data_IF_780130103887
#
_entry.id   IF_780130103887
#
_cell.length_a   1.000
_cell.length_b   1.000
_cell.length_c   1.000
_cell.angle_alpha   90.00
_cell.angle_beta   90.00
_cell.angle_gamma   90.00
#
_symmetry.space_group_name_H-M   'P 1'
#
loop_
_entity.id
_entity.type
_entity.pdbx_description
1 polymer ?
#
# COMPACT_ATOMS: atom_id res chain seq x y z
N UNK A 1 -14.56 -16.40 -9.17
CA UNK A 1 -13.36 -15.61 -10.32
C UNK A 1 -12.61 -16.44 -9.65
N UNK A 2 -10.93 -15.98 -10.47
CA UNK A 2 -9.70 -16.48 -9.98
C UNK A 2 -8.86 -15.42 -9.54
N UNK A 3 -7.94 -15.68 -8.47
CA UNK A 3 -7.02 -14.59 -8.45
C UNK A 3 -5.67 -15.38 -8.12
N UNK A 4 -4.89 -14.19 -8.81
CA UNK A 4 -3.59 -14.79 -9.12
C UNK A 4 -2.50 -14.13 -7.70
N UNK A 5 -1.53 -14.93 -7.33
CA UNK A 5 -0.45 -14.20 -6.15
C UNK A 5 0.66 -14.55 -6.43
N UNK A 6 1.65 -13.90 -5.75
CA UNK A 6 3.13 -15.08 -6.01
C UNK A 6 3.74 -15.10 -4.52
N UNK A 7 2.43 -14.80 -3.39
CA UNK A 7 2.96 -14.69 -2.08
C UNK A 7 1.83 -15.31 -1.24
N UNK A 8 1.73 -15.71 -0.16
CA UNK A 8 0.80 -15.33 0.72
C UNK A 8 1.38 -15.91 2.38
N UNK A 9 1.22 -15.65 3.59
CA UNK A 9 1.57 -15.73 4.86
C UNK A 9 1.21 -14.99 5.73
N UNK A 10 1.39 -15.09 6.91
CA UNK A 10 0.95 -14.64 8.41
C UNK A 10 1.80 -13.24 8.44
N UNK A 11 1.27 -11.89 8.72
CA UNK A 11 2.19 -11.31 9.67
C UNK A 11 1.41 -10.07 10.51
N UNK A 12 2.11 -9.88 10.91
CA UNK A 12 1.28 -9.27 12.55
C UNK A 12 1.80 -7.65 12.56
N UNK A 13 0.78 -6.77 12.72
CA UNK A 13 0.55 -5.10 12.42
C UNK A 13 1.50 -4.50 11.23
N UNK A 14 2.19 -5.31 10.22
CA UNK A 14 2.68 -4.24 9.17
C UNK A 14 1.65 -4.06 8.19
N UNK A 15 0.69 -5.48 7.91
CA UNK A 15 -0.18 -5.19 6.52
C UNK A 15 -1.25 -4.58 7.13
N UNK A 16 -1.94 -3.98 8.39
CA UNK A 16 -2.96 -3.87 8.89
C UNK A 16 -2.93 -4.22 10.76
N UNK A 17 -4.12 -4.06 11.26
CA UNK A 17 -4.27 -4.59 12.99
C UNK A 17 -4.34 -5.54 12.85
N UNK A 18 -3.37 -6.73 14.03
CA UNK A 18 -3.09 -7.81 14.26
C UNK A 18 -2.63 -8.62 13.58
N UNK A 19 -3.12 -10.01 13.73
CA UNK A 19 -2.26 -10.98 13.00
C UNK A 19 -2.99 -11.32 11.91
N UNK A 20 -2.91 -11.53 10.17
CA UNK A 20 -3.56 -11.44 9.55
C UNK A 20 -2.82 -12.39 8.46
N UNK A 21 -3.56 -13.23 7.90
CA UNK A 21 -3.17 -13.89 6.19
C UNK A 21 -3.20 -12.63 5.16
N UNK A 22 -1.57 -12.70 4.96
CA UNK A 22 -1.53 -11.67 3.81
C UNK A 22 -1.52 -12.51 2.41
N UNK A 23 -2.12 -11.58 1.50
CA UNK A 23 -2.18 -12.78 -0.14
C UNK A 23 -1.36 -11.28 -0.88
N UNK A 24 -0.28 -11.57 -1.20
CA UNK A 24 0.78 -11.18 -2.31
C UNK A 24 0.32 -10.64 -3.99
N UNK A 25 -0.55 -10.20 -4.45
CA UNK A 25 -1.40 -10.49 -5.61
C UNK A 25 -0.47 -9.76 -6.80
N UNK A 26 -0.52 -10.90 -7.94
CA UNK A 26 0.22 -10.86 -9.10
C UNK A 26 -0.32 -9.51 -9.93
N UNK A 27 0.52 -8.80 -10.69
CA UNK A 27 0.76 -7.72 -11.68
C UNK A 27 0.91 -6.53 -10.37
N UNK A 28 1.92 -5.29 -11.49
CA UNK A 28 1.91 -4.13 -11.22
C UNK A 28 1.72 -3.07 -12.19
N UNK A 29 1.04 -1.76 -11.59
CA UNK A 29 0.47 -1.12 -12.62
C UNK A 29 1.79 0.03 -12.65
N UNK A 30 3.22 -0.07 -11.69
CA UNK A 30 3.70 0.89 -11.57
C UNK A 30 5.09 0.20 -11.70
N UNK A 31 6.12 0.95 -11.79
CA UNK A 31 7.73 0.06 -12.09
C UNK A 31 8.43 1.13 -11.22
N UNK A 32 8.25 1.10 -9.70
CA UNK A 32 9.30 2.00 -8.64
C UNK A 32 10.49 1.02 -8.65
N UNK A 33 11.55 1.82 -8.74
CA UNK A 33 12.82 1.16 -8.89
C UNK A 33 13.50 0.89 -7.40
N UNK A 34 12.89 1.15 -6.76
CA UNK A 34 13.22 0.64 -5.16
C UNK A 34 11.63 -0.66 -4.50
N UNK A 35 10.99 -1.06 -5.74
CA UNK A 35 10.31 -2.01 -5.50
C UNK A 35 10.51 -3.15 -4.86
N UNK A 36 10.03 -3.94 -3.00
CA UNK A 36 10.84 -4.64 -2.45
C UNK A 36 9.98 -6.20 -3.42
N UNK A 37 8.89 -5.87 -3.71
CA UNK A 37 8.32 -7.29 -4.26
C UNK A 37 8.47 -7.46 -5.76
N UNK A 38 9.23 -7.20 -6.23
CA UNK A 38 9.91 -7.39 -8.07
C UNK A 38 8.85 -8.26 -8.79
N UNK A 39 8.88 -9.63 -8.20
CA UNK A 39 8.15 -10.86 -8.19
C UNK A 39 6.95 -10.43 -8.64
N UNK A 40 6.38 -9.40 -7.83
CA UNK A 40 4.93 -9.21 -8.57
C UNK A 40 4.94 -8.12 -9.11
N UNK A 41 5.69 -7.74 -10.25
CA UNK A 41 5.72 -6.54 -11.06
C UNK A 41 4.95 -7.35 -12.97
N UNK A 42 5.40 -8.54 -12.88
CA UNK A 42 4.73 -8.76 -14.07
C UNK A 42 3.42 -9.29 -13.97
N UNK A 43 2.11 -9.26 -14.85
CA UNK A 43 0.96 -9.84 -14.68
C UNK A 43 0.77 -11.39 -15.06
N UNK A 44 1.84 -12.20 -15.35
CA UNK A 44 1.81 -13.71 -15.72
C UNK A 44 2.82 -13.93 -14.45
N UNK A 45 3.22 -15.46 -14.19
CA UNK A 45 3.09 -16.27 -13.12
C UNK A 45 2.38 -16.36 -11.94
N UNK A 46 2.93 -16.51 -10.59
CA UNK A 46 2.19 -16.66 -9.25
C UNK A 46 1.21 -18.05 -9.67
N UNK A 47 0.96 -18.25 -8.23
CA UNK A 47 -0.13 -19.44 -8.18
C UNK A 47 -1.29 -18.53 -8.41
N UNK A 48 -2.77 -19.56 -8.78
CA UNK A 48 -4.25 -18.95 -9.18
C UNK A 48 -4.53 -20.05 -7.98
N UNK A 49 -5.72 -19.32 -7.77
CA UNK A 49 -6.53 -19.84 -6.90
C UNK A 49 -8.14 -19.21 -7.31
N UNK A 50 -9.19 -20.15 -6.84
CA UNK A 50 -10.54 -19.51 -6.87
C UNK A 50 -11.26 -18.57 -5.96
N UNK A 51 -11.65 -17.74 -5.85
CA UNK A 51 -12.24 -16.86 -4.66
C UNK A 51 -13.00 -17.75 -3.43
N UNK A 52 -13.56 -19.03 -3.61
CA UNK A 52 -13.69 -19.85 -3.34
C UNK A 52 -13.34 -20.69 -2.32
N UNK A 53 -11.96 -20.77 -2.86
CA UNK A 53 -10.94 -22.10 -2.35
C UNK A 53 -10.31 -20.73 -1.64
N UNK A 54 -9.57 -19.52 -1.72
CA UNK A 54 -9.14 -18.47 -1.16
C UNK A 54 -10.12 -18.19 0.36
N UNK A 55 -11.64 -18.26 0.20
CA UNK A 55 -12.36 -18.21 1.16
C UNK A 55 -12.54 -19.56 2.02
N UNK A 56 -12.35 -20.19 1.40
CA UNK A 56 -12.21 -21.58 2.54
C UNK A 56 -10.54 -21.91 3.35
N UNK A 57 -9.68 -20.89 2.19
CA UNK A 57 -8.53 -21.04 3.46
C UNK A 57 -8.90 -19.77 4.58
N UNK A 58 -9.07 -18.71 4.10
CA UNK A 58 -9.52 -17.95 5.36
C UNK A 58 -10.80 -18.27 6.26
N UNK A 59 -11.49 -19.30 6.02
CA UNK A 59 -11.87 -19.79 6.74
C UNK A 59 -11.13 -20.76 8.19
N UNK A 60 -10.05 -21.37 7.69
CA UNK A 60 -9.47 -22.08 8.22
C UNK A 60 -8.34 -21.56 9.11
N UNK A 61 -7.96 -20.10 8.65
CA UNK A 61 -7.13 -19.22 9.74
C UNK A 61 -7.94 -18.70 10.45
N UNK A 62 -8.92 -18.55 11.08
CA UNK A 62 -10.24 -17.92 11.18
C UNK A 62 -9.94 -17.52 12.74
N UNK A 63 -8.49 -19.11 13.43
CA UNK A 63 -8.35 -18.89 14.68
C UNK A 63 -6.80 -18.11 15.27
N UNK A 64 -6.80 -17.92 13.75
CA UNK A 64 -5.49 -17.31 13.73
C UNK A 64 -5.57 -15.64 13.67
N UNK A 65 -6.77 -14.92 13.52
CA UNK A 65 -7.05 -14.00 13.07
C UNK A 65 -7.07 -12.99 14.82
N UNK A 66 -6.33 -12.63 15.31
CA UNK A 66 -5.91 -12.31 16.72
C UNK A 66 -5.92 -10.67 16.64
N UNK A 67 -6.08 -9.50 17.89
CA UNK A 67 -5.76 -8.38 17.94
C UNK A 67 -6.42 -7.45 16.81
N UNK A 68 -7.80 -8.03 16.41
CA UNK A 68 -8.30 -7.17 14.95
C UNK A 68 -7.95 -7.67 13.83
N UNK A 69 -7.22 -8.87 13.63
CA UNK A 69 -6.44 -9.49 12.37
C UNK A 69 -7.63 -10.05 11.55
N UNK A 70 -6.89 -10.16 10.32
CA UNK A 70 -8.27 -10.83 9.35
C UNK A 70 -7.53 -11.26 7.83
N UNK A 71 -8.05 -10.96 6.84
CA UNK A 71 -6.88 -11.07 5.50
C UNK A 71 -6.52 -9.79 4.87
N UNK A 72 -5.61 -9.53 4.42
CA UNK A 72 -4.87 -8.64 3.61
C UNK A 72 -4.94 -8.59 2.40
N UNK A 73 -5.29 -7.69 1.48
CA UNK A 73 -4.68 -7.93 -0.30
C UNK A 73 -3.69 -6.79 -0.26
N UNK A 74 -2.41 -7.13 -0.72
CA UNK A 74 -1.56 -6.43 -1.54
C UNK A 74 -0.59 -6.87 -2.45
N UNK A 75 0.60 -6.38 -2.43
CA UNK A 75 1.73 -7.30 -3.59
C UNK A 75 2.24 -6.73 -4.41
N UNK A 76 1.69 -7.05 -5.91
CA UNK A 76 2.28 -5.89 -6.84
C UNK A 76 1.11 -4.95 -6.85
N UNK A 77 -0.29 -4.83 -7.04
CA UNK A 77 -1.38 -3.75 -7.00
C UNK A 77 -2.55 -4.65 -7.24
N UNK A 78 -3.03 -5.20 -6.44
CA UNK A 78 -4.42 -6.17 -5.65
C UNK A 78 -5.40 -5.62 -6.28
N UNK A 79 -5.86 -3.98 -6.57
CA UNK A 79 -6.81 -3.64 -7.59
C UNK A 79 -6.75 -3.92 -8.98
N UNK A 80 -5.34 -4.40 -9.35
CA UNK A 80 -5.05 -5.28 -10.95
C UNK A 80 -6.24 -5.94 -11.32
N UNK A 81 -6.31 -6.54 -10.41
CA UNK A 81 -6.96 -7.86 -10.21
C UNK A 81 -8.97 -7.67 -9.70
N UNK A 82 -9.15 -6.48 -10.01
CA UNK A 82 -10.30 -5.58 -9.43
C UNK A 82 -11.66 -6.56 -8.98
N UNK A 83 -12.05 -7.10 -10.23
CA UNK A 83 -13.44 -7.77 -10.18
C UNK A 83 -13.29 -9.01 -8.98
N UNK A 84 -12.22 -10.22 -9.09
CA UNK A 84 -12.16 -10.99 -8.31
C UNK A 84 -11.85 -10.87 -7.20
N UNK A 85 -10.77 -9.24 -6.85
CA UNK A 85 -10.41 -8.85 -5.49
C UNK A 85 -12.06 -8.40 -4.90
N UNK A 86 -12.78 -7.67 -5.64
CA UNK A 86 -14.36 -7.01 -5.20
C UNK A 86 -15.35 -8.47 -4.87
N UNK A 87 -15.18 -9.70 -5.84
CA UNK A 87 -16.34 -10.63 -4.95
C UNK A 87 -15.10 -11.26 -3.83
N UNK A 88 -13.88 -11.38 -3.52
CA UNK A 88 -13.76 -12.16 -2.46
C UNK A 88 -13.27 -11.35 -1.42
N UNK A 89 -12.91 -9.72 -1.33
CA UNK A 89 -13.72 -9.15 -0.18
C UNK A 89 -14.87 -9.31 0.23
N UNK A 90 -15.91 -9.04 -0.38
CA UNK A 90 -17.27 -9.02 -0.06
C UNK A 90 -17.68 -10.53 -0.08
N UNK A 91 -16.93 -11.59 0.04
CA UNK A 91 -17.34 -12.57 0.61
C UNK A 91 -16.64 -12.61 2.22
N UNK A 92 -15.68 -12.18 1.70
CA UNK A 92 -14.74 -12.16 3.64
C UNK A 92 -15.82 -11.32 4.52
N UNK A 93 -15.72 -10.24 4.28
CA UNK A 93 -17.01 -9.16 4.58
C UNK A 93 -18.19 -9.65 5.45
N UNK A 94 -19.76 -10.43 4.10
CA UNK A 94 -20.43 -11.14 4.38
C UNK A 94 -20.09 -12.03 5.20
N UNK A 95 -19.11 -12.39 6.12
CA UNK A 95 -18.83 -13.82 6.97
C UNK A 95 -18.23 -13.02 8.43
N UNK A 96 -17.94 -11.93 7.95
CA UNK A 96 -17.00 -10.74 9.46
C UNK A 96 -15.71 -11.31 9.62
N UNK A 97 -15.23 -11.13 8.35
CA UNK A 97 -13.72 -11.50 8.61
C UNK A 97 -13.19 -10.19 8.35
N UNK A 98 -12.48 -9.83 9.16
CA UNK A 98 -12.20 -8.08 9.28
C UNK A 98 -10.89 -8.20 7.63
N UNK A 99 -10.97 -6.89 6.73
CA UNK A 99 -10.55 -7.04 5.23
C UNK A 99 -9.65 -6.08 5.60
N UNK A 100 -8.21 -6.09 5.15
CA UNK A 100 -7.60 -4.87 4.62
C UNK A 100 -7.46 -5.05 3.15
N UNK A 101 -6.95 -3.79 2.86
CA UNK A 101 -6.41 -3.72 1.19
C UNK A 101 -5.22 -2.48 1.40
N UNK A 102 -3.95 -2.94 0.82
CA UNK A 102 -3.08 -2.35 0.35
C UNK A 102 -2.62 -2.00 -0.67
N UNK A 103 -2.46 -0.92 -1.47
CA UNK A 103 -3.13 -0.06 -2.77
C UNK A 103 -1.81 0.89 -3.24
N UNK A 104 -1.58 1.63 -4.32
CA UNK A 104 -1.00 2.51 -5.02
C UNK A 104 -1.76 3.43 -4.87
N UNK A 105 -3.48 3.43 -5.33
CA UNK A 105 -4.98 4.17 -5.36
C UNK A 105 -4.55 4.47 -6.87
N UNK A 106 -4.43 3.81 -7.66
CA UNK A 106 -4.28 4.48 -9.32
C UNK A 106 -5.17 3.00 -10.07
N UNK A 107 -6.39 3.26 -9.51
CA UNK A 107 -7.41 2.53 -10.41
C UNK A 107 -8.50 3.78 -10.10
N UNK A 108 -9.41 3.64 -11.09
CA UNK A 108 -10.89 4.60 -11.11
C UNK A 108 -11.94 4.07 -10.62
N UNK A 109 -11.80 2.54 -10.56
CA UNK A 109 -12.93 2.10 -9.33
C UNK A 109 -12.55 2.00 -7.96
N UNK A 110 -11.36 2.23 -7.36
CA UNK A 110 -11.14 1.96 -6.64
C UNK A 110 -12.09 1.94 -5.10
N UNK A 111 -13.03 3.26 -5.35
CA UNK A 111 -14.00 3.60 -4.30
C UNK A 111 -15.44 2.78 -4.16
N UNK A 112 -15.28 1.48 -5.15
CA UNK A 112 -16.35 0.54 -5.25
C UNK A 112 -15.92 -0.50 -4.14
N UNK A 113 -14.58 -0.20 -3.75
CA UNK A 113 -14.22 -1.24 -2.90
C UNK A 113 -14.12 -0.66 -1.38
N UNK A 114 -14.68 0.53 -1.13
CA UNK A 114 -14.35 1.22 0.22
C UNK A 114 -15.74 0.76 1.37
N UNK A 115 -17.08 0.39 0.77
CA UNK A 115 -17.56 -0.51 1.18
C UNK A 115 -17.23 -2.14 2.32
N UNK A 116 -16.37 -2.76 1.41
CA UNK A 116 -15.84 -4.09 1.91
C UNK A 116 -14.46 -3.97 2.37
N UNK A 117 -14.39 -3.25 2.45
CA UNK A 117 -12.78 -2.85 3.05
C UNK A 117 -12.87 -2.32 4.36
N UNK A 118 -12.33 -2.68 5.43
CA UNK A 118 -12.47 -2.23 6.91
C UNK A 118 -11.19 -1.41 7.28
N UNK A 119 -10.23 -2.01 6.58
CA UNK A 119 -9.01 -1.04 6.56
C UNK A 119 -8.06 -0.65 5.58
N UNK A 120 -8.00 0.36 5.52
CA UNK A 120 -7.13 0.99 3.79
C UNK A 120 -6.17 1.47 3.99
N UNK A 121 -5.22 1.17 3.18
CA UNK A 121 -3.48 1.46 3.16
C UNK A 121 -3.51 2.03 1.66
N UNK A 122 -2.97 3.40 1.64
CA UNK A 122 -2.29 3.79 0.44
C UNK A 122 -0.72 4.26 0.54
N UNK A 123 -0.49 3.84 -0.63
CA UNK A 123 0.73 4.19 -0.81
C UNK A 123 1.14 6.07 -1.66
N UNK A 124 1.22 6.84 -1.02
CA UNK A 124 1.81 7.66 -1.53
C UNK A 124 2.61 8.40 -1.76
N UNK A 125 3.36 8.39 -2.82
CA UNK A 125 4.67 8.25 -2.88
C UNK A 125 5.73 9.47 -3.52
N UNK A 126 5.01 10.21 -4.39
CA UNK A 126 5.35 11.77 -4.40
C UNK A 126 4.29 13.06 -4.17
N UNK A 127 4.64 13.63 -3.61
CA UNK A 127 3.53 15.14 -3.94
C UNK A 127 3.59 15.84 -5.17
N UNK A 128 4.16 15.67 -6.22
CA UNK A 128 4.12 15.78 -7.57
C UNK A 128 4.42 15.12 -8.46
N UNK A 129 3.06 15.09 -9.24
CA UNK A 129 2.62 14.23 -10.19
C UNK A 129 3.59 13.94 -11.67
N UNK A 130 4.39 14.92 -11.64
CA UNK A 130 5.37 14.64 -13.04
C UNK A 130 6.34 13.99 -12.66
N UNK A 131 7.20 14.48 -11.34
CA UNK A 131 8.19 13.66 -10.73
C UNK A 131 7.58 12.15 -10.59
N UNK A 132 6.18 12.15 -9.90
CA UNK A 132 5.50 10.34 -9.74
C UNK A 132 5.77 9.74 -11.19
N UNK A 133 5.23 10.70 -11.92
CA UNK A 133 5.25 9.82 -13.28
C UNK A 133 6.66 9.16 -13.85
N UNK A 134 7.66 9.61 -14.22
CA UNK A 134 8.61 10.33 -14.22
C UNK A 134 9.24 9.05 -13.84
N UNK A 135 9.39 8.47 -12.47
CA UNK A 135 10.15 7.98 -11.97
C UNK A 135 9.01 6.29 -11.44
N UNK A 136 8.25 6.13 -11.59
CA UNK A 136 6.78 5.42 -10.98
C UNK A 136 6.73 4.60 -12.32
N UNK A 137 6.47 5.13 -13.36
CA UNK A 137 5.65 5.03 -14.56
C UNK A 137 4.22 5.59 -14.79
N UNK A 138 3.67 6.14 -13.58
CA UNK A 138 2.38 6.45 -13.64
C UNK A 138 2.34 8.18 -12.85
N UNK A 139 1.00 8.64 -13.50
CA UNK A 139 0.95 9.93 -12.32
C UNK A 139 0.04 9.44 -11.02
N UNK A 140 0.07 10.45 -9.95
CA UNK A 140 -0.56 10.10 -8.36
C UNK A 140 -1.98 10.90 -8.55
N UNK A 141 -2.03 11.28 -9.65
CA UNK A 141 -3.75 11.96 -9.79
C UNK A 141 -4.61 11.44 -9.15
N UNK A 142 -4.61 10.45 -9.54
CA UNK A 142 -6.35 9.01 -9.13
C UNK A 142 -5.61 8.67 -7.55
N UNK A 143 -4.36 8.66 -7.39
CA UNK A 143 -4.21 8.37 -5.63
C UNK A 143 -4.26 9.34 -4.68
N UNK A 144 -4.20 10.81 -5.22
CA UNK A 144 -4.82 11.94 -4.63
C UNK A 144 -6.56 12.19 -4.52
N UNK A 145 -6.79 11.85 -5.69
CA UNK A 145 -8.55 11.60 -5.89
C UNK A 145 -8.81 10.41 -4.93
N UNK A 146 -8.75 9.42 -4.63
CA UNK A 146 -8.86 8.42 -4.39
C UNK A 146 -8.82 8.43 -2.49
N UNK A 147 -7.98 9.19 -2.60
CA UNK A 147 -7.72 9.28 -0.76
C UNK A 147 -8.87 10.52 -0.50
N UNK A 148 -9.12 11.41 -1.45
CA UNK A 148 -10.15 11.94 -1.06
C UNK A 148 -11.74 11.74 -1.02
N UNK A 149 -11.58 10.90 -1.83
CA UNK A 149 -13.06 9.90 -1.77
C UNK A 149 -13.25 9.24 -0.23
N UNK A 150 -11.93 8.40 -0.11
CA UNK A 150 -12.22 7.87 1.18
C UNK A 150 -12.40 8.56 2.33
N UNK A 151 -11.80 9.38 1.97
CA UNK A 151 -12.07 10.33 3.64
C UNK A 151 -13.73 10.78 3.44
N UNK A 152 -14.15 11.28 2.30
CA UNK A 152 -15.61 11.82 2.30
C UNK A 152 -16.78 10.58 2.28
N UNK A 153 -15.81 9.50 1.84
CA UNK A 153 -16.58 8.26 2.49
C UNK A 153 -16.76 7.81 3.95
N UNK A 154 -16.06 8.21 4.57
CA UNK A 154 -15.97 8.25 6.23
C UNK A 154 -14.40 6.78 6.08
N UNK A 155 -13.85 6.72 5.42
CA UNK A 155 -12.81 5.65 5.92
C UNK A 155 -11.78 6.89 6.44
N UNK A 156 -10.71 6.16 7.02
CA UNK A 156 -9.93 6.19 7.92
C UNK A 156 -8.41 6.21 7.06
N UNK A 157 -7.88 6.52 6.28
CA UNK A 157 -7.04 5.54 5.33
C UNK A 157 -5.87 5.85 6.28
N UNK A 158 -4.45 5.02 6.21
CA UNK A 158 -3.37 4.80 6.23
C UNK A 158 -3.02 5.08 5.14
N UNK A 159 -2.24 6.17 5.19
CA UNK A 159 -1.46 6.67 3.87
C UNK A 159 -0.01 6.69 3.94
N UNK A 160 0.46 5.71 3.28
CA UNK A 160 2.01 5.59 3.60
C UNK A 160 3.00 6.44 2.79
N UNK A 161 4.11 6.71 3.29
CA UNK A 161 4.89 7.60 2.46
C UNK A 161 6.40 6.97 2.21
N UNK A 162 6.72 6.18 1.56
CA UNK A 162 8.15 5.40 0.98
C UNK A 162 9.07 6.81 1.18
N UNK A 163 10.34 6.92 1.90
CA UNK A 163 11.00 7.90 1.69
C UNK A 163 12.27 7.72 1.61
N UNK A 164 12.41 8.38 0.40
CA UNK A 164 13.65 7.68 -0.66
C UNK A 164 14.31 8.66 -1.00
N UNK A 165 15.64 8.86 -0.97
CA UNK A 165 16.78 9.98 -1.19
C UNK A 165 16.67 10.47 -2.43
N UNK A 166 16.92 11.42 -3.08
CA UNK A 166 17.01 12.24 -4.10
C UNK A 166 15.49 11.71 -4.94
N UNK A 167 14.84 11.36 -4.31
CA UNK A 167 13.12 11.55 -5.09
C UNK A 167 12.19 12.38 -3.94
N UNK A 168 12.33 12.15 -3.18
CA UNK A 168 10.74 12.54 -1.94
C UNK A 168 11.21 12.93 -1.19
N UNK A 169 12.78 12.89 -0.35
CA UNK A 169 12.88 13.01 0.94
C UNK A 169 14.06 14.12 1.28
N UNK A 170 13.72 15.64 0.74
CA UNK A 170 14.35 16.63 0.96
C UNK A 170 12.95 17.42 2.06
N UNK A 171 14.28 18.86 3.20
CA UNK A 171 13.19 19.60 3.73
C UNK A 171 11.79 20.18 3.08
N UNK A 172 12.07 20.55 1.43
CA UNK A 172 11.30 20.88 0.81
C UNK A 172 9.98 20.00 0.77
N UNK A 173 10.16 18.89 0.41
CA UNK A 173 8.92 17.70 0.35
C UNK A 173 8.44 17.40 1.64
N UNK A 174 8.77 17.35 2.67
CA UNK A 174 8.14 17.50 4.01
C UNK A 174 7.46 18.61 3.99
N UNK A 175 6.91 19.92 3.60
CA UNK A 175 6.51 20.84 3.57
C UNK A 175 5.82 20.53 1.97
N UNK A 176 5.77 20.11 1.60
CA UNK A 176 5.12 19.64 -0.03
C UNK A 176 3.96 18.76 0.62
N UNK A 177 4.32 17.57 0.83
CA UNK A 177 3.68 16.90 1.48
C UNK A 177 2.18 16.95 2.63
N UNK A 178 2.82 18.21 3.49
CA UNK A 178 2.25 18.77 4.34
C UNK A 178 1.19 19.51 3.88
N UNK A 179 1.48 20.18 3.07
CA UNK A 179 0.14 20.99 2.48
C UNK A 179 -0.46 20.36 1.66
N UNK A 180 -0.22 19.29 0.75
CA UNK A 180 -0.91 18.47 -0.26
C UNK A 180 -1.95 17.52 1.15
N UNK A 181 -1.39 16.93 1.99
CA UNK A 181 -2.36 16.05 2.97
C UNK A 181 -3.55 17.33 3.69
N UNK A 182 -3.40 18.61 4.18
CA UNK A 182 -4.12 19.40 4.72
C UNK A 182 -5.22 19.71 3.65
N UNK A 183 -4.81 20.06 2.16
CA UNK A 183 -5.87 20.28 1.63
C UNK A 183 -6.92 19.36 1.46
N UNK A 184 -6.31 18.06 1.51
CA UNK A 184 -6.77 16.79 1.40
C UNK A 184 -8.31 16.22 2.49
N UNK A 185 -7.59 16.92 3.41
CA UNK A 185 -8.21 17.18 4.93
C UNK A 185 -8.29 15.95 5.85
N UNK A 186 -7.04 15.23 5.26
CA UNK A 186 -6.25 14.23 5.75
C UNK A 186 -5.89 14.21 8.15
N UNK A 187 -5.87 15.66 8.04
CA UNK A 187 -6.00 16.02 9.60
C UNK A 187 -7.02 15.09 10.24
N UNK A 188 -6.83 14.76 11.46
CA UNK A 188 -8.09 14.06 12.39
C UNK A 188 -8.70 13.07 11.63
N UNK A 189 -8.57 12.72 10.46
CA UNK A 189 -9.36 11.57 9.87
C UNK A 189 -8.47 10.55 9.04
N UNK A 190 -7.19 10.38 9.18
CA UNK A 190 -6.12 9.21 8.91
C UNK A 190 -5.13 9.21 9.02
N UNK A 191 -4.52 8.34 8.82
CA UNK A 191 -3.06 8.70 9.56
C UNK A 191 -1.81 8.76 8.50
N UNK A 192 -0.80 8.86 8.73
CA UNK A 192 0.42 8.63 8.22
C UNK A 192 1.93 7.67 8.65
N UNK A 193 2.43 7.18 7.58
CA UNK A 193 3.37 6.33 8.01
C UNK A 193 5.12 6.57 7.38
N UNK A 194 5.88 6.82 7.39
CA UNK A 194 6.69 7.21 6.94
C UNK A 194 7.78 5.68 6.82
N UNK A 195 8.18 5.39 5.62
CA UNK A 195 8.91 3.79 5.94
C UNK A 195 10.02 4.27 4.79
N UNK A 196 11.22 4.66 5.71
CA UNK A 196 12.55 4.74 4.96
C UNK A 196 12.88 3.52 4.00
N UNK A 197 13.55 4.29 3.24
CA UNK A 197 14.18 3.08 1.64
C UNK A 197 15.01 1.99 2.53
N UNK A 198 15.07 1.13 1.98
CA UNK A 198 15.80 -0.52 2.40
C UNK A 198 15.74 -1.05 1.34
N UNK A 199 16.24 -1.86 1.88
CA UNK A 199 17.47 -3.03 -0.06
C UNK A 199 16.85 -4.11 0.08
N UNK A 200 15.87 -4.65 1.13
CA UNK A 200 15.01 -5.96 1.01
C UNK A 200 14.44 -6.60 -0.85
N UNK A 201 14.26 -5.91 -1.36
CA UNK A 201 14.05 -6.28 -2.88
C UNK A 201 15.31 -6.72 -4.22
N UNK A 202 16.46 -6.14 -3.39
CA UNK A 202 17.19 -6.12 -4.11
C UNK A 202 18.25 -7.36 -4.26
N UNK A 203 17.96 -8.71 -3.47
CA UNK A 203 18.96 -9.84 -4.25
C UNK A 203 17.20 -10.60 -5.11
N UNK A 204 15.91 -10.24 -4.79
CA UNK A 204 15.13 -10.73 -5.60
C UNK A 204 14.72 -10.33 -7.02
N UNK A 205 15.50 -8.99 -7.44
CA UNK A 205 16.02 -8.98 -8.79
C UNK A 205 16.30 -9.30 -9.48
N UNK A 206 17.23 -9.83 -8.78
CA UNK A 206 19.08 -10.73 -9.30
C UNK A 206 17.96 -11.55 -9.97
N UNK A 207 17.15 -12.70 -8.75
CA UNK A 207 16.53 -13.89 -9.06
C UNK A 207 15.52 -14.11 -10.12
N UNK A 208 15.15 -12.97 -10.55
CA UNK A 208 14.15 -12.57 -11.95
C UNK A 208 14.48 -11.88 -12.79
N UNK A 209 16.22 -11.82 -12.43
CA UNK A 209 16.71 -11.35 -14.27
C UNK A 209 16.38 -10.09 -13.99
N UNK A 210 16.34 -9.12 -13.23
CA UNK A 210 15.93 -8.00 -13.31
C UNK A 210 17.19 -7.05 -12.70
N UNK A 211 17.68 -5.63 -13.17
CA UNK A 211 18.45 -4.93 -12.64
C UNK A 211 18.27 -4.06 -11.38
N UNK A 212 18.40 -4.57 -10.69
CA UNK A 212 18.48 -3.10 -9.61
C UNK A 212 19.43 -2.12 -9.65
N UNK A 213 18.65 -0.76 -9.97
CA UNK A 213 19.61 0.48 -9.57
C UNK A 213 19.60 1.37 -8.98
N UNK A 214 18.61 0.64 -7.82
CA UNK A 214 18.81 1.87 -6.52
C UNK A 214 20.60 1.75 -5.86
N UNK A 215 20.98 2.85 -5.52
CA UNK A 215 22.06 2.71 -4.28
C UNK A 215 22.15 3.16 -3.08
N UNK A 216 22.96 3.47 -2.12
CA UNK A 216 23.23 3.47 -0.82
C UNK A 216 22.48 5.21 -0.57
N UNK A 217 22.48 5.64 -1.53
CA UNK A 217 22.71 7.47 -2.08
C UNK A 217 20.56 7.80 -1.91
N UNK A 218 19.93 6.52 -1.97
CA UNK A 218 18.11 6.66 -1.89
C UNK A 218 17.82 6.26 0.03
N UNK A 219 19.23 6.03 0.83
CA UNK A 219 19.22 6.23 1.82
C UNK A 219 18.86 7.66 2.72
N UNK A 220 17.94 7.35 3.49
CA UNK A 220 17.80 9.02 4.15
C UNK A 220 18.72 8.64 5.41
N UNK A 221 18.86 10.04 6.31
CA UNK A 221 20.00 10.04 7.60
C UNK A 221 18.16 10.20 8.61
N UNK A 222 18.53 9.72 9.80
CA UNK A 222 17.83 10.48 11.19
C UNK A 222 17.48 11.21 11.09
N UNK A 223 18.15 12.41 10.74
CA UNK A 223 17.89 14.29 10.76
C UNK A 223 16.74 14.57 9.88
N UNK A 224 16.63 14.00 8.41
CA UNK A 224 15.78 13.96 7.82
C UNK A 224 14.26 13.12 8.18
N UNK A 225 14.69 11.89 8.59
CA UNK A 225 13.16 11.23 8.94
C UNK A 225 12.64 12.51 10.15
N UNK A 226 13.47 12.64 11.43
CA UNK A 226 12.85 13.49 12.24
C UNK A 226 12.26 15.23 11.70
N UNK A 227 13.30 15.54 10.65
CA UNK A 227 12.38 16.91 9.93
C UNK A 227 11.48 16.33 9.38
N UNK A 228 10.43 15.46 8.90
CA UNK A 228 9.11 14.89 8.22
C UNK A 228 8.40 14.47 9.40
N UNK A 229 8.74 13.86 10.29
CA UNK A 229 7.57 13.44 11.73
C UNK A 229 7.74 15.19 12.25
N UNK A 230 8.28 15.79 12.70
CA UNK A 230 8.31 17.35 13.35
C UNK A 230 7.10 17.75 12.16
N UNK A 231 7.66 18.50 10.88
CA UNK A 231 6.70 18.73 10.18
C UNK A 231 5.44 18.69 9.82
N UNK A 232 5.28 17.07 9.63
CA UNK A 232 3.84 16.34 9.09
C UNK A 232 3.25 16.65 10.63
N UNK A 233 3.86 16.53 11.91
CA UNK A 233 3.22 16.71 13.53
C UNK A 233 2.61 18.16 13.30
N UNK A 234 3.46 19.04 13.34
CA UNK A 234 3.12 20.20 13.15
C UNK A 234 1.85 21.16 12.43
N UNK A 235 1.77 20.36 11.26
CA UNK A 235 0.91 20.45 10.37
C UNK A 235 -0.75 19.50 10.57
N UNK A 236 -0.73 18.72 12.07
CA UNK A 236 -2.09 18.58 12.61
C UNK A 236 -2.12 17.18 11.88
N UNK A 237 -1.17 16.26 11.42
CA UNK A 237 -1.19 15.16 10.85
C UNK A 237 -0.45 14.07 12.00
N UNK A 238 -1.51 12.53 11.88
CA UNK A 238 -1.17 12.11 13.06
C UNK A 238 -0.52 10.72 12.08
N UNK A 239 1.11 10.58 13.02
CA UNK A 239 2.15 9.46 12.42
C UNK A 239 1.89 8.42 13.38
N UNK A 240 1.94 7.39 12.58
CA UNK A 240 1.79 5.98 13.32
C UNK A 240 3.01 5.19 12.57
N UNK A 241 3.56 4.38 13.54
CA UNK A 241 4.46 2.83 13.26
C UNK A 241 3.96 1.90 13.28
N UNK A 242 4.12 0.73 11.94
CA UNK A 242 3.73 -0.43 12.11
C UNK A 242 4.89 -1.42 11.95
#
# INVERSE_FOLDING_TARGET
>A
MDIRFFQQGFNYSQDGPGNRLVLHLQGCNLRCPWCSNPEGLCFDGGKTMSVASLLDLARSCRMMFFDGGGVTLTGGEASMQFDAVKEFLTALHQEGIHTALETNGINPRLPELFPVVDYLIMDYKHHDADMHRQVTGASNDLTRRNIALALEAGKNPAVRIPLIGGFNASKEDAHKFAAVFQELGLPGHGTLELLCYHEYGKDKYAAHGMEYTMTSDARISPEILQYFERTLTDAGLTLIRT
#
